data_IF_822157497999
#
_entry.id   IF_822157497999
#
_cell.length_a   1.000
_cell.length_b   1.000
_cell.length_c   1.000
_cell.angle_alpha   90.00
_cell.angle_beta   90.00
_cell.angle_gamma   90.00
#
_symmetry.space_group_name_H-M   'P 1'
#
loop_
_entity.id
_entity.type
_entity.pdbx_description
1 polymer ?
#
# COMPACT_ATOMS: atom_id res chain seq x y z
N UNK A 1 1.28 -0.07 -29.30
CA UNK A 1 1.43 0.54 -27.64
C UNK A 1 0.82 -0.79 -27.65
N UNK A 2 -0.77 -0.54 -27.68
CA UNK A 2 -1.45 -1.04 -26.79
C UNK A 2 -1.50 -2.53 -27.26
N UNK A 3 -1.36 -3.11 -28.23
CA UNK A 3 -1.43 -4.23 -28.68
C UNK A 3 -0.41 -5.38 -28.28
N UNK A 4 1.13 -4.36 -27.85
CA UNK A 4 1.99 -4.78 -27.18
C UNK A 4 2.12 -5.25 -25.93
N UNK A 5 1.44 -4.03 -25.49
CA UNK A 5 1.14 -4.05 -23.82
C UNK A 5 0.22 -5.74 -23.47
N UNK A 6 -0.86 -5.33 -24.10
CA UNK A 6 -1.55 -7.06 -23.78
C UNK A 6 -1.50 -8.23 -24.45
N UNK A 7 -0.81 -7.89 -25.20
CA UNK A 7 0.21 -9.48 -25.60
C UNK A 7 0.89 -10.18 -24.51
N UNK A 8 1.91 -8.95 -23.86
CA UNK A 8 2.75 -9.20 -23.36
C UNK A 8 2.16 -9.29 -21.47
N UNK A 9 1.24 -8.48 -21.73
CA UNK A 9 0.32 -8.78 -20.08
C UNK A 9 -0.36 -10.62 -20.17
N UNK A 10 -0.79 -11.24 -21.55
CA UNK A 10 -2.07 -12.36 -21.50
C UNK A 10 -0.58 -13.37 -22.00
N UNK A 11 0.79 -13.09 -22.26
CA UNK A 11 1.89 -13.74 -22.05
C UNK A 11 2.36 -14.00 -20.50
N UNK A 12 2.53 -12.93 -19.82
CA UNK A 12 3.04 -13.10 -18.24
C UNK A 12 1.56 -14.03 -17.55
N UNK A 13 0.95 -13.51 -17.99
CA UNK A 13 -0.46 -13.90 -17.17
C UNK A 13 -0.64 -15.66 -17.16
N UNK A 14 -0.61 -16.08 -18.45
CA UNK A 14 -1.19 -17.72 -18.81
C UNK A 14 0.80 -18.53 -19.01
N UNK A 15 1.79 -17.56 -18.48
CA UNK A 15 3.28 -18.39 -18.88
C UNK A 15 3.78 -18.66 -17.21
N UNK A 16 3.60 -17.61 -16.38
CA UNK A 16 4.11 -17.12 -15.09
C UNK A 16 3.74 -18.45 -14.54
N UNK A 17 3.46 -19.36 -14.14
CA UNK A 17 3.30 -20.91 -13.46
C UNK A 17 4.32 -21.62 -14.23
N UNK A 18 5.05 -21.63 -15.54
CA UNK A 18 5.77 -22.43 -16.51
C UNK A 18 7.18 -22.74 -17.03
N UNK A 19 7.07 -21.21 -16.03
CA UNK A 19 8.50 -20.57 -16.61
C UNK A 19 10.50 -21.13 -16.05
N UNK A 20 11.10 -21.49 -16.52
CA UNK A 20 11.87 -21.65 -15.72
C UNK A 20 12.95 -20.12 -15.22
N UNK A 21 13.94 -20.33 -14.29
CA UNK A 21 14.70 -18.89 -13.97
C UNK A 21 15.47 -18.80 -15.28
N UNK A 22 15.83 -19.30 -16.77
CA UNK A 22 16.31 -18.41 -17.08
C UNK A 22 15.26 -17.59 -18.56
N UNK A 23 13.66 -18.33 -18.72
CA UNK A 23 13.03 -17.74 -18.91
C UNK A 23 12.14 -16.49 -18.05
N UNK A 24 12.31 -16.76 -16.91
CA UNK A 24 12.16 -15.79 -16.00
C UNK A 24 12.98 -14.33 -16.52
N UNK A 25 14.38 -14.42 -16.01
CA UNK A 25 15.37 -13.64 -16.66
C UNK A 25 15.14 -12.73 -17.81
N UNK A 26 14.62 -13.60 -19.12
CA UNK A 26 14.64 -13.01 -20.30
C UNK A 26 13.31 -12.38 -20.55
N UNK A 27 11.79 -13.01 -19.84
CA UNK A 27 10.67 -12.37 -19.93
C UNK A 27 10.92 -10.63 -19.15
N UNK A 28 11.78 -10.99 -17.76
CA UNK A 28 12.25 -9.74 -17.00
C UNK A 28 12.97 -8.76 -17.99
N UNK A 29 13.48 -8.98 -18.69
CA UNK A 29 14.54 -7.74 -19.74
C UNK A 29 13.92 -7.80 -21.11
N UNK A 30 12.58 -8.62 -21.24
CA UNK A 30 11.53 -7.96 -21.77
C UNK A 30 10.32 -6.74 -21.72
N UNK A 31 9.94 -7.49 -20.69
CA UNK A 31 9.26 -6.77 -20.11
C UNK A 31 9.87 -4.97 -19.80
N UNK A 32 10.90 -4.97 -19.33
CA UNK A 32 11.71 -3.56 -18.77
C UNK A 32 11.93 -2.82 -20.01
N UNK A 33 12.25 -3.54 -21.23
CA UNK A 33 11.76 -2.45 -22.56
C UNK A 33 11.29 -2.35 -22.84
N UNK A 34 9.59 -2.62 -23.02
CA UNK A 34 8.42 -2.86 -23.40
C UNK A 34 7.80 -0.92 -22.42
N UNK A 35 8.23 -1.37 -21.37
CA UNK A 35 7.85 -0.41 -19.81
C UNK A 35 8.75 0.76 -20.52
N UNK A 36 10.20 0.59 -20.59
CA UNK A 36 10.90 1.98 -21.09
C UNK A 36 10.43 2.76 -22.88
N UNK A 37 10.17 1.40 -22.96
CA UNK A 37 9.79 2.21 -24.91
C UNK A 37 8.07 3.12 -24.73
N UNK A 38 7.29 2.13 -23.43
CA UNK A 38 5.78 3.29 -23.04
C UNK A 38 6.22 4.30 -22.40
N UNK A 39 6.80 5.13 -21.61
CA UNK A 39 7.66 5.53 -20.92
C UNK A 39 8.36 6.78 -21.65
N UNK A 40 9.00 6.34 -22.66
CA UNK A 40 9.46 7.21 -23.88
C UNK A 40 8.69 7.52 -24.88
N UNK A 41 7.68 6.89 -25.22
CA UNK A 41 6.87 6.99 -26.49
C UNK A 41 5.69 8.54 -26.10
N UNK A 42 5.58 9.01 -24.60
CA UNK A 42 4.72 10.19 -24.06
C UNK A 42 2.83 10.29 -24.24
N UNK A 43 3.00 9.10 -24.97
CA UNK A 43 1.79 8.45 -25.07
C UNK A 43 0.54 8.18 -23.96
N UNK A 44 1.60 8.27 -22.46
CA UNK A 44 0.10 8.18 -21.36
C UNK A 44 -0.41 9.77 -20.69
N UNK A 45 0.43 11.00 -21.69
CA UNK A 45 -0.21 12.32 -21.34
C UNK A 45 -1.17 12.22 -21.98
N UNK A 46 -2.59 12.77 -21.69
CA UNK A 46 -3.65 13.43 -22.50
C UNK A 46 -3.31 14.95 -22.41
N UNK A 47 -2.58 14.97 -23.77
CA UNK A 47 -2.45 16.08 -24.14
C UNK A 47 -4.10 17.08 -23.95
N UNK A 48 -4.08 18.05 -23.32
CA UNK A 48 -5.77 19.16 -22.96
C UNK A 48 -5.65 19.67 -23.80
N UNK A 49 -5.36 19.65 -25.26
CA UNK A 49 -5.44 20.62 -26.37
C UNK A 49 -6.64 20.37 -27.34
N UNK A 50 -6.84 19.12 -27.54
CA UNK A 50 -7.86 18.34 -28.18
C UNK A 50 -8.92 18.49 -27.95
N UNK A 51 -10.22 19.12 -29.18
CA UNK A 51 -11.51 19.47 -28.47
C UNK A 51 -12.46 18.50 -27.73
N UNK A 52 -12.87 18.40 -26.90
CA UNK A 52 -14.10 17.72 -26.16
C UNK A 52 -14.26 16.53 -26.61
N UNK A 53 -14.22 15.51 -27.63
CA UNK A 53 -14.76 14.55 -28.45
C UNK A 53 -13.59 13.99 -28.58
N UNK A 54 -12.35 14.14 -29.12
CA UNK A 54 -10.66 14.08 -29.11
C UNK A 54 -10.36 13.53 -27.69
N UNK A 55 -10.71 14.36 -27.20
CA UNK A 55 -10.32 14.24 -25.50
C UNK A 55 -10.51 13.05 -24.60
N UNK A 56 -12.33 12.59 -25.21
CA UNK A 56 -13.15 11.18 -24.15
C UNK A 56 -11.89 10.43 -24.84
N UNK A 57 -11.94 10.45 -26.61
CA UNK A 57 -11.25 8.87 -27.14
C UNK A 57 -9.75 8.87 -26.71
N UNK A 58 -9.26 10.09 -26.32
CA UNK A 58 -7.75 9.94 -25.95
C UNK A 58 -7.59 9.51 -24.28
N UNK A 59 -8.31 9.66 -23.51
CA UNK A 59 -8.60 9.35 -22.48
C UNK A 59 -9.17 7.92 -22.28
N UNK A 60 -10.32 7.43 -23.12
CA UNK A 60 -10.82 5.80 -23.58
C UNK A 60 -9.27 4.95 -23.72
N UNK A 61 -8.40 5.25 -24.65
CA UNK A 61 -6.92 4.85 -25.11
C UNK A 61 -5.83 4.63 -24.01
N UNK A 62 -5.89 6.26 -23.48
CA UNK A 62 -4.81 5.71 -22.07
C UNK A 62 -5.24 4.73 -21.20
N UNK A 63 -6.64 5.23 -20.83
CA UNK A 63 -6.88 4.05 -20.05
C UNK A 63 -6.65 2.49 -20.11
N UNK A 64 -7.08 2.24 -21.55
CA UNK A 64 -6.97 0.83 -21.96
C UNK A 64 -5.36 0.68 -22.17
N UNK A 65 -4.15 1.71 -22.41
CA UNK A 65 -3.05 1.02 -21.93
C UNK A 65 -2.11 1.10 -21.09
N UNK A 66 -2.58 1.91 -19.95
CA UNK A 66 -2.53 2.26 -18.43
C UNK A 66 -2.82 0.97 -18.09
N UNK A 67 -4.07 0.50 -18.10
CA UNK A 67 -4.38 -0.70 -17.50
C UNK A 67 -3.89 -1.71 -18.07
N UNK A 68 -3.41 -2.47 -19.39
CA UNK A 68 -2.83 -3.19 -19.33
C UNK A 68 -1.42 -3.16 -19.26
N UNK A 69 -0.69 -2.26 -18.66
CA UNK A 69 0.38 -1.79 -18.11
C UNK A 69 0.45 -2.55 -16.47
N UNK A 70 -0.84 -1.99 -15.71
CA UNK A 70 -1.03 -2.30 -14.63
C UNK A 70 -1.04 -3.77 -14.29
N UNK A 71 -1.87 -4.70 -15.48
CA UNK A 71 -1.96 -6.05 -15.26
C UNK A 71 -0.97 -6.86 -15.31
N UNK A 72 -0.34 -6.61 -16.62
CA UNK A 72 1.21 -6.63 -16.30
C UNK A 72 1.88 -6.68 -15.42
N UNK A 73 2.20 -5.41 -14.64
CA UNK A 73 2.67 -5.56 -13.48
C UNK A 73 2.41 -6.40 -12.58
N UNK A 74 0.97 -6.32 -12.23
CA UNK A 74 0.41 -6.80 -11.21
C UNK A 74 0.83 -8.84 -11.40
N UNK A 75 0.94 -9.10 -12.58
CA UNK A 75 1.23 -10.60 -12.42
C UNK A 75 2.45 -11.01 -12.33
N UNK A 76 3.54 -9.52 -12.62
CA UNK A 76 4.73 -10.06 -12.25
C UNK A 76 5.38 -10.09 -10.90
N UNK A 77 4.25 -9.10 -10.24
CA UNK A 77 4.66 -8.96 -8.53
C UNK A 77 3.86 -9.94 -7.88
N UNK A 78 2.94 -11.16 -8.23
CA UNK A 78 2.39 -12.17 -7.30
C UNK A 78 2.70 -12.99 -6.98
N UNK A 79 4.00 -13.34 -6.98
CA UNK A 79 4.75 -14.34 -6.65
C UNK A 79 5.19 -15.41 -7.12
N UNK A 80 4.18 -15.73 -8.57
CA UNK A 80 4.58 -16.97 -9.44
C UNK A 80 5.77 -17.03 -10.03
N UNK A 81 6.20 -15.93 -10.32
CA UNK A 81 7.60 -16.03 -11.18
C UNK A 81 8.62 -16.15 -10.16
N UNK A 82 8.39 -15.46 -8.87
CA UNK A 82 9.73 -16.08 -7.99
C UNK A 82 9.51 -17.21 -7.81
N UNK A 83 8.27 -17.78 -7.65
CA UNK A 83 7.99 -19.60 -7.30
C UNK A 83 8.92 -20.11 -8.30
N UNK A 84 8.76 -20.04 -9.69
CA UNK A 84 9.22 -20.31 -10.52
C UNK A 84 10.62 -20.19 -10.18
N UNK A 85 11.24 -19.50 -10.37
CA UNK A 85 12.71 -19.13 -10.29
C UNK A 85 13.69 -20.50 -8.79
N UNK A 86 12.36 -20.40 -8.06
CA UNK A 86 12.74 -21.47 -6.77
C UNK A 86 12.79 -22.79 -7.04
N UNK A 87 11.32 -23.09 -7.86
CA UNK A 87 11.46 -24.25 -7.96
C UNK A 87 12.09 -25.01 -9.22
N UNK A 88 13.01 -24.31 -10.25
CA UNK A 88 13.58 -24.64 -11.45
C UNK A 88 15.14 -24.53 -11.14
N UNK A 89 15.37 -23.94 -10.03
CA UNK A 89 17.04 -23.86 -9.34
C UNK A 89 17.73 -24.90 -8.47
N UNK A 90 18.55 -24.89 -8.51
CA UNK A 90 19.17 -26.08 -7.82
C UNK A 90 19.01 -24.73 -6.32
N UNK A 91 18.73 -26.20 -4.75
CA UNK A 91 18.21 -25.29 -3.82
C UNK A 91 19.37 -24.61 -3.27
N UNK A 92 20.48 -24.93 -3.56
CA UNK A 92 22.00 -23.82 -2.95
C UNK A 92 22.04 -22.74 -3.68
N UNK A 93 21.47 -22.46 -4.68
CA UNK A 93 21.52 -21.47 -5.78
C UNK A 93 20.02 -20.58 -5.63
N UNK A 94 19.34 -21.14 -5.73
CA UNK A 94 17.98 -20.71 -5.59
C UNK A 94 17.49 -19.06 -5.49
N UNK A 95 18.51 -18.80 -3.78
CA UNK A 95 18.21 -17.62 -3.53
C UNK A 95 19.53 -16.64 -3.99
N UNK A 96 20.12 -17.20 -4.62
CA UNK A 96 21.03 -15.93 -5.25
C UNK A 96 20.46 -16.13 -6.81
N UNK A 97 19.91 -16.47 -7.39
CA UNK A 97 19.48 -16.35 -8.70
C UNK A 97 18.11 -15.50 -8.71
N UNK A 98 17.24 -15.66 -7.92
CA UNK A 98 15.95 -14.92 -7.29
C UNK A 98 16.55 -13.45 -6.88
N UNK A 99 17.40 -13.35 -6.41
CA UNK A 99 17.86 -11.65 -6.11
C UNK A 99 19.05 -10.98 -7.65
N UNK A 100 19.53 -12.28 -8.44
CA UNK A 100 20.18 -11.63 -9.60
C UNK A 100 18.89 -11.33 -10.52
N UNK A 101 17.70 -12.14 -10.86
CA UNK A 101 16.81 -11.93 -11.53
C UNK A 101 15.90 -10.50 -11.12
N UNK A 102 16.03 -9.31 -11.28
CA UNK A 102 15.43 -8.81 -10.77
C UNK A 102 14.41 -8.00 -10.99
N UNK A 103 12.99 -9.14 -10.65
CA UNK A 103 11.90 -8.54 -11.13
C UNK A 103 11.40 -7.17 -10.60
N UNK A 104 11.84 -7.11 -9.31
CA UNK A 104 11.16 -5.56 -8.83
C UNK A 104 11.82 -4.26 -9.47
N UNK A 105 12.70 -4.34 -10.28
CA UNK A 105 13.31 -3.39 -11.29
C UNK A 105 12.34 -3.17 -12.61
N UNK A 106 11.59 -4.20 -12.43
CA UNK A 106 10.75 -3.90 -14.04
C UNK A 106 9.61 -3.27 -13.38
N UNK A 107 9.09 -3.50 -11.83
CA UNK A 107 7.89 -3.14 -11.31
C UNK A 107 7.81 -1.66 -11.19
N UNK A 108 8.72 -1.26 -10.21
CA UNK A 108 9.02 -0.25 -10.24
C UNK A 108 9.53 0.52 -11.08
N UNK A 109 10.05 0.26 -12.65
CA UNK A 109 10.28 0.97 -13.28
C UNK A 109 8.70 1.19 -14.03
N UNK A 110 7.79 0.74 -14.40
CA UNK A 110 6.33 0.09 -14.90
C UNK A 110 5.42 1.39 -13.85
N UNK A 111 5.74 1.12 -12.39
CA UNK A 111 5.31 2.10 -11.56
C UNK A 111 5.67 3.71 -11.65
N UNK A 112 7.12 3.81 -12.12
CA UNK A 112 7.20 5.21 -12.26
C UNK A 112 6.79 5.81 -13.85
N UNK A 113 6.70 5.17 -14.53
CA UNK A 113 6.16 5.35 -15.97
C UNK A 113 4.80 5.58 -15.77
N UNK A 114 3.87 4.89 -14.81
CA UNK A 114 2.55 4.86 -14.33
C UNK A 114 2.08 5.84 -13.47
N UNK A 115 2.56 6.21 -12.84
CA UNK A 115 2.33 7.42 -11.40
C UNK A 115 2.14 9.05 -11.97
N UNK A 116 2.99 9.27 -13.24
CA UNK A 116 2.36 10.48 -13.88
C UNK A 116 1.23 10.33 -15.04
N UNK A 117 0.87 9.37 -14.74
CA UNK A 117 -0.34 9.27 -15.64
C UNK A 117 -1.70 9.25 -15.05
N UNK A 118 -1.09 8.28 -13.67
CA UNK A 118 -2.47 8.45 -12.69
C UNK A 118 -2.81 9.88 -12.25
N UNK A 119 -4.21 10.61 -13.19
CA UNK A 119 -4.85 11.83 -12.94
C UNK A 119 -6.01 11.19 -12.56
N UNK A 120 -6.41 12.08 -11.59
CA UNK A 120 -8.10 11.97 -11.09
C UNK A 120 -9.09 11.26 -12.00
N UNK A 121 -9.23 12.35 -13.27
CA UNK A 121 -9.85 11.76 -14.43
C UNK A 121 -9.25 10.31 -14.63
N UNK A 122 -8.25 9.76 -14.92
CA UNK A 122 -8.36 7.89 -14.69
C UNK A 122 -8.81 7.12 -13.36
N UNK A 123 -8.62 7.80 -12.51
CA UNK A 123 -8.88 7.38 -11.22
C UNK A 123 -10.02 6.98 -10.96
N UNK A 124 -11.19 8.00 -11.58
CA UNK A 124 -12.85 8.43 -11.75
C UNK A 124 -13.09 6.59 -12.28
N UNK A 125 -12.06 5.58 -12.82
CA UNK A 125 -12.44 4.63 -13.82
C UNK A 125 -12.41 2.86 -12.66
N UNK A 126 -13.79 2.95 -11.88
CA UNK A 126 -13.06 1.99 -10.99
C UNK A 126 -12.15 0.87 -11.37
N UNK A 127 -12.12 -0.09 -12.54
CA UNK A 127 -11.24 -1.25 -12.30
C UNK A 127 -9.94 -0.52 -12.42
N UNK A 128 -9.58 0.60 -13.01
CA UNK A 128 -8.63 1.11 -12.92
C UNK A 128 -7.58 1.08 -11.46
N UNK A 129 -8.60 2.01 -10.77
CA UNK A 129 -8.25 2.07 -9.80
C UNK A 129 -8.21 1.31 -8.60
N UNK A 130 -9.07 0.06 -8.70
CA UNK A 130 -8.91 -0.89 -8.01
C UNK A 130 -7.86 -1.86 -8.39
N UNK A 131 -6.99 -2.08 -9.67
CA UNK A 131 -6.26 -2.90 -10.43
C UNK A 131 -5.02 -2.04 -10.08
N UNK A 132 -4.76 -0.18 -9.65
CA UNK A 132 -3.56 0.42 -9.15
C UNK A 132 -3.26 -0.05 -7.72
N UNK A 133 -4.57 0.13 -7.41
CA UNK A 133 -4.00 -0.26 -5.42
C UNK A 133 -3.57 -1.43 -5.02
N UNK A 134 -4.38 -2.66 -5.99
CA UNK A 134 -3.57 -4.27 -6.07
C UNK A 134 -2.18 -4.05 -6.05
N UNK A 135 -2.10 -3.78 -7.13
CA UNK A 135 -0.35 -3.54 -7.95
C UNK A 135 0.67 -2.78 -6.63
N UNK A 136 0.12 -1.63 -6.15
CA UNK A 136 0.28 -1.00 -4.86
C UNK A 136 0.74 -2.16 -3.74
N UNK A 137 -0.44 -2.87 -3.33
CA UNK A 137 -0.13 -3.62 -2.29
C UNK A 137 0.56 -4.75 -2.39
N UNK A 138 0.57 -5.27 -3.71
CA UNK A 138 1.62 -6.42 -3.57
C UNK A 138 3.02 -6.01 -3.75
N UNK A 139 3.30 -5.07 -4.53
CA UNK A 139 4.68 -4.69 -4.36
C UNK A 139 4.81 -3.92 -2.76
N UNK A 140 4.29 -3.23 -2.25
CA UNK A 140 4.68 -2.93 -1.14
C UNK A 140 4.75 -4.19 0.08
N UNK A 141 4.22 -5.03 0.14
CA UNK A 141 4.33 -6.72 0.43
C UNK A 141 5.70 -7.13 -0.14
N UNK A 142 5.75 -7.26 -1.18
CA UNK A 142 6.73 -8.52 -1.88
C UNK A 142 8.37 -7.26 -1.58
N UNK A 143 8.37 -5.98 -1.90
CA UNK A 143 9.58 -5.23 -1.72
C UNK A 143 9.60 -4.02 -1.09
N UNK A 144 9.12 -4.29 0.17
CA UNK A 144 9.22 -3.14 1.30
C UNK A 144 10.78 -2.43 1.56
N UNK A 145 12.02 -3.70 1.04
CA UNK A 145 13.38 -3.25 1.32
C UNK A 145 13.69 -2.28 0.43
N UNK A 146 13.06 -2.39 -1.13
CA UNK A 146 13.45 -1.16 -1.95
C UNK A 146 12.71 -0.45 -2.16
N UNK A 147 11.44 -0.26 -1.66
CA UNK A 147 10.58 0.86 -1.00
C UNK A 147 11.34 1.94 -0.42
N UNK A 148 11.64 1.51 1.25
CA UNK A 148 12.57 2.38 1.64
C UNK A 148 13.69 3.22 0.91
N UNK A 149 14.14 2.73 -0.28
CA UNK A 149 15.84 3.05 -0.68
C UNK A 149 15.22 3.60 -1.74
N UNK A 150 13.79 3.90 -2.14
CA UNK A 150 13.32 5.44 -3.20
C UNK A 150 13.72 6.74 -2.83
N UNK A 151 14.24 7.33 -3.65
CA UNK A 151 14.11 8.68 -3.90
C UNK A 151 13.47 9.10 -2.96
N UNK A 152 13.15 10.47 -2.32
CA UNK A 152 12.14 11.29 -1.53
C UNK A 152 10.90 11.05 -1.93
N UNK A 153 11.36 12.33 -3.25
CA UNK A 153 10.09 12.41 -4.33
C UNK A 153 9.29 11.38 -4.88
N UNK A 154 10.06 10.34 -5.01
CA UNK A 154 8.99 9.41 -5.36
C UNK A 154 8.48 8.40 -4.11
N UNK A 155 9.44 8.05 -3.42
CA UNK A 155 8.45 7.91 -2.15
C UNK A 155 7.66 8.97 -1.47
N UNK A 156 7.48 10.15 -1.42
CA UNK A 156 6.26 10.73 -1.09
C UNK A 156 5.18 10.85 -2.18
N UNK A 157 5.41 10.77 -3.57
CA UNK A 157 4.47 10.63 -4.57
C UNK A 157 3.51 9.55 -3.71
N UNK A 158 4.37 7.86 -3.95
CA UNK A 158 4.15 6.60 -3.51
C UNK A 158 2.88 7.22 -1.94
N UNK A 159 3.56 7.60 -1.06
CA UNK A 159 2.90 7.91 0.41
C UNK A 159 1.30 8.67 0.18
N UNK A 160 1.42 9.68 -0.43
CA UNK A 160 0.25 10.79 -0.70
C UNK A 160 -0.37 9.50 -1.78
N UNK A 161 -0.16 8.54 -3.06
CA UNK A 161 -0.95 7.91 -3.22
C UNK A 161 -1.88 6.69 -2.18
N UNK A 162 -1.01 6.28 -1.30
CA UNK A 162 -1.92 5.24 -0.07
C UNK A 162 -2.38 6.11 0.20
N UNK A 163 -2.78 7.43 1.31
CA UNK A 163 -3.31 8.50 1.66
C UNK A 163 -4.47 8.62 0.96
N UNK A 164 -4.41 8.65 -0.13
CA UNK A 164 -5.52 8.71 -1.29
C UNK A 164 -6.31 7.40 -1.19
N UNK A 165 -5.43 6.32 -1.00
CA UNK A 165 -6.19 4.95 -0.98
C UNK A 165 -6.69 4.85 0.39
N UNK A 166 -6.43 5.81 1.28
CA UNK A 166 -6.66 5.39 2.67
C UNK A 166 -7.77 6.09 2.76
N UNK A 167 -8.12 7.25 2.01
CA UNK A 167 -9.68 8.08 1.99
C UNK A 167 -10.20 7.37 0.76
N UNK A 168 -10.40 6.72 0.09
CA UNK A 168 -10.96 6.59 -0.72
C UNK A 168 -12.60 5.68 -0.33
N UNK A 169 -13.74 6.11 -1.49
CA UNK A 169 -14.81 5.44 -0.85
C UNK A 169 -15.45 4.16 -1.43
N UNK A 170 -13.72 4.03 -1.92
CA UNK A 170 -14.42 2.20 -2.87
C UNK A 170 -13.71 1.28 -1.65
N UNK A 171 -14.50 0.52 -1.03
CA UNK A 171 -13.62 -0.42 -0.01
C UNK A 171 -12.52 -1.32 -0.37
N UNK A 172 -12.75 -1.40 -1.30
CA UNK A 172 -11.43 -2.52 -2.12
C UNK A 172 -10.09 -1.83 -2.14
N UNK A 173 -10.30 -0.46 -2.63
CA UNK A 173 -9.52 0.37 -2.65
C UNK A 173 -8.90 0.90 -1.37
N UNK A 174 -9.59 0.96 -0.13
CA UNK A 174 -9.39 1.13 1.03
C UNK A 174 -8.66 0.01 1.90
N UNK A 175 -8.89 -0.99 1.53
CA UNK A 175 -8.33 -2.41 1.54
C UNK A 175 -7.00 -2.42 1.06
N UNK A 176 -7.07 -2.40 0.06
CA UNK A 176 -5.78 -2.89 -0.70
C UNK A 176 -4.46 -1.77 -0.12
N UNK A 177 -5.32 -0.80 -0.14
CA UNK A 177 -4.27 0.62 0.61
C UNK A 177 -4.01 0.27 2.26
N UNK A 178 -4.83 -0.21 2.80
CA UNK A 178 -4.73 -0.65 4.44
C UNK A 178 -3.72 -2.33 4.47
N UNK A 179 -3.67 -3.15 3.21
CA UNK A 179 -2.72 -3.78 3.27
C UNK A 179 -1.49 -3.20 3.18
N UNK A 180 -1.73 -2.79 1.99
CA UNK A 180 0.07 -1.60 1.71
C UNK A 180 0.41 -0.90 2.59
N UNK A 181 -0.59 -0.53 3.77
CA UNK A 181 -0.03 -0.34 4.54
C UNK A 181 0.30 -0.86 5.92
N UNK A 182 0.05 -1.65 6.08
CA UNK A 182 0.45 -2.87 7.18
C UNK A 182 1.52 -3.52 6.79
N UNK A 183 1.98 -3.82 5.53
CA UNK A 183 3.08 -4.55 5.22
C UNK A 183 4.23 -3.38 5.41
N UNK A 184 4.26 -2.29 5.14
CA UNK A 184 4.81 -1.52 5.67
C UNK A 184 5.70 -1.27 6.97
N UNK A 185 4.12 -1.06 7.57
CA UNK A 185 4.65 -0.97 9.05
C UNK A 185 5.12 -2.50 9.75
N UNK A 186 5.11 -3.58 9.26
CA UNK A 186 5.61 -4.88 10.31
C UNK A 186 6.86 -4.68 9.20
N UNK A 187 7.13 -3.97 7.89
CA UNK A 187 8.43 -3.95 7.58
C UNK A 187 9.40 -3.03 8.40
N UNK A 188 8.86 -1.96 8.58
CA UNK A 188 9.32 -1.05 9.69
C UNK A 188 10.31 -1.65 10.91
N UNK A 189 9.24 -2.31 11.62
CA UNK A 189 8.62 -2.57 13.09
C UNK A 189 9.96 -3.78 13.03
N UNK A 190 10.12 -4.90 11.83
CA UNK A 190 11.31 -5.98 11.92
C UNK A 190 12.56 -5.33 11.87
N UNK A 191 12.82 -4.17 10.73
CA UNK A 191 14.31 -3.17 10.74
C UNK A 191 14.18 -3.10 11.26
N UNK A 192 13.40 -2.07 12.58
CA UNK A 192 14.30 -1.93 13.88
C UNK A 192 14.89 -2.69 14.97
N UNK A 193 13.95 -3.80 15.07
CA UNK A 193 14.70 -5.39 15.54
C UNK A 193 15.89 -5.53 15.28
N UNK A 194 16.22 -5.57 14.15
CA UNK A 194 17.66 -5.96 13.57
C UNK A 194 18.15 -5.19 13.09
N UNK A 195 17.87 -3.73 13.45
CA UNK A 195 19.06 -3.02 12.96
C UNK A 195 19.20 -2.62 11.72
N UNK A 196 18.36 -3.00 10.62
CA UNK A 196 18.63 -2.83 9.60
C UNK A 196 17.78 -1.48 8.80
N UNK A 197 18.16 -1.01 7.64
CA UNK A 197 17.86 0.06 6.70
C UNK A 197 16.01 0.04 7.14
N UNK A 198 15.58 1.09 7.75
CA UNK A 198 13.81 0.68 7.24
C UNK A 198 13.56 1.81 6.80
N UNK A 199 12.26 2.71 7.46
CA UNK A 199 11.43 3.92 6.64
C UNK A 199 12.16 5.15 7.10
N UNK A 200 13.04 5.07 7.99
CA UNK A 200 13.07 6.08 8.97
C UNK A 200 13.83 7.64 8.68
N UNK A 201 14.26 7.14 7.32
CA UNK A 201 14.78 8.46 6.35
C UNK A 201 13.63 9.14 5.77
N UNK A 202 12.54 8.98 6.14
CA UNK A 202 11.39 9.19 4.94
C UNK A 202 10.39 10.19 5.81
N UNK A 203 10.65 11.35 6.15
CA UNK A 203 9.57 12.09 6.86
C UNK A 203 7.86 12.53 6.32
N UNK A 204 7.20 12.09 7.27
CA UNK A 204 5.64 13.20 6.53
C UNK A 204 5.88 14.40 4.76
N UNK A 205 5.03 14.32 4.17
CA UNK A 205 4.86 15.27 3.75
C UNK A 205 4.18 16.50 4.31
N UNK A 206 4.98 17.50 4.54
CA UNK A 206 4.06 18.84 5.17
C UNK A 206 3.96 18.81 6.70
N UNK A 207 5.05 17.71 7.41
CA UNK A 207 4.73 17.52 8.99
C UNK A 207 6.19 17.48 8.97
N UNK A 208 6.90 18.71 9.66
CA UNK A 208 8.10 18.61 10.12
C UNK A 208 8.39 18.15 11.73
N UNK A 209 9.17 16.90 11.36
CA UNK A 209 9.32 16.35 12.50
C UNK A 209 8.48 14.74 12.53
N UNK A 210 7.44 14.39 11.93
CA UNK A 210 6.52 13.67 12.12
C UNK A 210 6.74 12.55 11.09
N UNK A 211 6.74 11.18 11.61
CA UNK A 211 7.10 10.02 10.61
C UNK A 211 5.69 9.75 9.54
N UNK A 212 6.21 8.98 8.55
CA UNK A 212 5.11 8.77 7.57
C UNK A 212 4.05 7.99 8.18
N UNK A 213 4.53 7.15 9.01
CA UNK A 213 3.16 6.17 9.53
C UNK A 213 2.66 7.01 10.31
N UNK A 214 3.50 7.30 11.13
CA UNK A 214 2.89 8.22 12.42
C UNK A 214 1.37 9.15 11.79
N UNK A 215 1.83 9.78 10.49
CA UNK A 215 0.86 10.49 10.07
C UNK A 215 -0.31 9.59 9.35
N UNK A 216 -0.36 8.61 8.84
CA UNK A 216 -1.08 7.91 8.12
C UNK A 216 -2.36 7.25 9.54
N UNK A 217 -1.34 6.52 10.77
CA UNK A 217 -2.23 6.51 11.79
C UNK A 217 -2.98 7.07 12.11
N UNK A 218 -2.66 8.59 12.71
CA UNK A 218 -3.69 9.70 12.76
C UNK A 218 -4.87 9.62 11.74
N UNK A 219 -4.49 9.57 10.86
CA UNK A 219 -5.64 9.54 9.31
C UNK A 219 -6.67 8.35 9.92
N UNK A 220 -5.95 6.83 9.65
CA UNK A 220 -6.79 5.78 9.84
C UNK A 220 -7.49 5.89 10.90
N UNK A 221 -7.33 6.07 12.41
CA UNK A 221 -7.76 6.43 13.45
C UNK A 221 -8.94 7.63 13.72
N UNK A 222 -8.70 8.43 12.65
CA UNK A 222 -10.06 9.47 12.21
C UNK A 222 -10.61 8.53 11.68
N UNK A 223 -10.13 8.22 10.61
CA UNK A 223 -11.83 7.33 9.83
C UNK A 223 -12.35 6.28 10.53
N UNK A 224 -11.83 5.65 11.29
CA UNK A 224 -11.92 4.61 12.13
C UNK A 224 -13.08 4.98 12.81
N UNK A 225 -13.15 6.45 13.80
CA UNK A 225 -13.82 6.98 14.45
C UNK A 225 -15.02 7.32 14.15
N UNK A 226 -14.75 8.30 12.81
CA UNK A 226 -15.83 8.86 12.48
C UNK A 226 -16.56 9.21 11.08
N UNK A 227 -16.12 7.70 10.34
CA UNK A 227 -16.44 7.67 9.18
C UNK A 227 -17.10 5.76 9.36
N UNK A 228 -18.46 6.28 8.85
CA UNK A 228 -19.22 4.81 8.57
C UNK A 228 -18.81 3.85 7.14
N UNK A 229 -17.89 4.48 6.49
CA UNK A 229 -17.58 3.53 5.35
C UNK A 229 -16.69 2.28 5.55
N UNK A 230 -15.96 2.51 6.72
CA UNK A 230 -14.67 1.55 7.02
C UNK A 230 -15.11 0.55 7.84
N UNK A 231 -16.46 0.58 8.52
CA UNK A 231 -17.27 -0.59 9.51
C UNK A 231 -16.79 -1.84 8.69
N UNK A 232 -16.65 -2.41 7.72
CA UNK A 232 -16.40 -3.63 7.12
C UNK A 232 -14.79 -4.12 7.15
N UNK A 233 -13.91 -3.04 7.33
CA UNK A 233 -12.69 -2.70 7.01
C UNK A 233 -11.71 -2.71 8.57
N UNK A 234 -12.84 -2.99 9.63
CA UNK A 234 -11.68 -2.92 10.64
C UNK A 234 -10.83 -4.21 11.01
N UNK A 235 -10.80 -5.37 10.62
CA UNK A 235 -9.81 -6.36 10.75
C UNK A 235 -8.63 -5.72 9.82
N UNK A 236 -8.56 -5.31 8.83
CA UNK A 236 -7.75 -4.98 8.06
C UNK A 236 -6.89 -3.66 8.48
N UNK A 237 -7.75 -2.65 8.86
CA UNK A 237 -7.16 -1.61 9.62
C UNK A 237 -6.55 -2.06 10.84
N UNK A 238 -6.61 -2.97 11.71
CA UNK A 238 -6.68 -3.87 13.31
C UNK A 238 -4.91 -4.13 12.54
N UNK A 239 -5.22 -4.68 11.39
CA UNK A 239 -3.60 -5.71 10.91
C UNK A 239 -2.37 -4.55 10.62
N UNK A 240 -3.28 -3.18 10.18
CA UNK A 240 -2.44 -1.90 9.69
C UNK A 240 -1.67 -1.27 10.96
N UNK A 241 -2.94 -1.15 11.84
CA UNK A 241 -2.74 -0.48 13.28
C UNK A 241 -1.28 -1.06 14.13
N UNK A 242 -1.91 -2.57 14.35
CA UNK A 242 -0.66 -2.83 15.29
C UNK A 242 0.81 -2.63 15.13
N UNK A 243 1.09 -3.17 13.92
CA UNK A 243 2.73 -2.70 14.19
C UNK A 243 2.90 -1.43 14.33
N UNK A 244 2.02 -0.73 13.42
CA UNK A 244 2.34 1.37 13.79
C UNK A 244 2.80 1.56 15.08
N UNK A 245 1.35 1.43 15.93
CA UNK A 245 0.97 1.37 17.35
C UNK A 245 2.46 0.78 18.20
N UNK A 246 2.95 -0.54 17.65
CA UNK A 246 4.35 -1.39 18.29
C UNK A 246 5.64 -0.10 17.98
N UNK A 247 5.66 0.61 16.75
CA UNK A 247 7.06 1.14 16.86
C UNK A 247 6.38 2.42 16.80
N UNK A 248 5.76 3.24 16.92
CA UNK A 248 5.27 4.63 17.35
C UNK A 248 4.68 5.12 18.37
N UNK A 249 5.38 4.13 19.45
CA UNK A 249 4.35 4.41 20.47
C UNK A 249 4.14 6.22 20.96
N UNK A 250 5.08 6.86 20.84
CA UNK A 250 5.00 8.29 21.54
C UNK A 250 3.90 8.53 20.72
N UNK A 251 3.96 8.77 19.39
CA UNK A 251 3.02 9.35 18.21
C UNK A 251 1.21 8.42 18.73
N UNK A 252 1.53 7.34 18.84
CA UNK A 252 -0.23 6.92 19.37
C UNK A 252 -0.82 7.58 21.08
N UNK A 253 0.49 7.58 22.25
CA UNK A 253 -0.05 8.27 22.97
C UNK A 253 -0.45 9.95 22.94
N UNK A 254 0.54 10.51 21.68
CA UNK A 254 -0.19 11.77 21.89
C UNK A 254 -1.44 12.21 21.08
N UNK A 255 -1.48 11.09 19.94
CA UNK A 255 -2.90 10.82 19.60
C UNK A 255 -3.98 10.38 20.53
N UNK A 256 -4.04 9.33 21.58
CA UNK A 256 -4.46 9.06 22.63
C UNK A 256 -4.99 10.40 23.73
N UNK A 257 -4.13 11.09 23.61
CA UNK A 257 -4.29 12.27 24.25
C UNK A 257 -5.07 13.66 23.41
N UNK A 258 -4.66 13.64 22.09
CA UNK A 258 -5.34 15.01 21.57
C UNK A 258 -6.91 14.10 21.65
N UNK A 259 -7.43 12.52 21.67
CA UNK A 259 -8.52 12.54 21.49
C UNK A 259 -9.70 12.30 22.82
N UNK A 260 -8.56 12.20 23.97
CA UNK A 260 -9.14 12.39 24.90
C UNK A 260 -9.35 14.19 25.34
N UNK A 261 -8.70 15.09 25.13
CA UNK A 261 -8.53 16.71 25.07
C UNK A 261 -9.45 16.94 24.43
N UNK A 262 -10.20 16.46 23.06
CA UNK A 262 -11.57 16.90 22.69
C UNK A 262 -12.70 16.64 23.60
N UNK A 263 -12.75 15.60 24.39
CA UNK A 263 -13.64 16.06 25.32
C UNK A 263 -13.92 16.19 26.38
N UNK A 264 -12.64 16.85 26.73
CA UNK A 264 -12.28 17.86 28.28
C UNK A 264 -13.07 18.01 29.23
N UNK A 265 -14.33 18.44 28.24
CA UNK A 265 -15.10 19.22 29.34
C UNK A 265 -16.65 18.32 29.89
N UNK A 266 -16.14 16.63 29.28
CA UNK A 266 -17.07 15.61 30.06
C UNK A 266 -16.37 14.89 31.32
N UNK A 267 -15.90 15.10 32.25
CA UNK A 267 -15.36 13.90 32.94
C UNK A 267 -15.06 12.52 32.58
N UNK A 268 -17.00 12.19 32.45
CA UNK A 268 -17.35 10.63 32.50
C UNK A 268 -16.53 10.11 30.95
N UNK A 269 -16.56 11.07 29.69
CA UNK A 269 -16.36 11.14 28.49
C UNK A 269 -14.89 10.99 28.08
N UNK A 270 -14.50 11.69 29.28
CA UNK A 270 -12.42 11.67 29.44
C UNK A 270 -12.48 10.07 29.97
N UNK A 271 -12.65 10.08 30.98
CA UNK A 271 -12.36 8.58 31.70
C UNK A 271 -12.71 7.04 31.18
N UNK A 272 -14.03 7.16 29.93
CA UNK A 272 -14.50 6.14 29.47
C UNK A 272 -13.32 5.90 28.16
N UNK A 273 -12.89 7.13 27.37
CA UNK A 273 -12.02 7.04 26.21
C UNK A 273 -10.71 7.24 27.07
N UNK A 274 -10.34 7.55 28.20
CA UNK A 274 -8.86 6.99 28.79
C UNK A 274 -8.61 5.15 28.65
N UNK A 275 -9.79 5.26 29.24
CA UNK A 275 -10.09 3.56 29.62
C UNK A 275 -9.73 2.62 28.40
N UNK A 276 -10.31 3.11 27.49
CA UNK A 276 -10.58 2.66 26.29
C UNK A 276 -9.24 2.35 25.23
N UNK A 277 -8.37 3.12 25.54
CA UNK A 277 -7.24 3.59 24.59
C UNK A 277 -6.25 2.81 25.51
N UNK A 278 -6.09 2.42 27.28
CA UNK A 278 -5.30 1.92 27.66
C UNK A 278 -5.76 0.68 27.45
N UNK A 279 -6.79 0.39 27.32
CA UNK A 279 -8.00 -1.20 26.91
C UNK A 279 -6.93 -1.92 25.27
N UNK A 280 -7.15 -1.06 24.18
CA UNK A 280 -6.82 -1.06 23.08
C UNK A 280 -5.31 -1.91 23.07
N UNK A 281 -4.44 -1.83 23.92
CA UNK A 281 -2.79 -1.79 24.16
C UNK A 281 -2.57 -2.92 25.11
N UNK A 282 -3.58 -3.29 25.88
CA UNK A 282 -3.45 -3.94 27.34
C UNK A 282 -4.05 -5.42 27.16
N UNK A 283 -5.42 -5.14 26.73
CA UNK A 283 -6.23 -6.27 26.97
C UNK A 283 -6.07 -7.78 26.04
N UNK A 284 -6.64 -8.50 26.39
CA UNK A 284 -6.43 -10.15 26.13
C UNK A 284 -5.16 -10.52 25.80
N UNK A 285 -4.10 -10.11 27.11
CA UNK A 285 -2.63 -10.60 26.86
C UNK A 285 -2.28 -10.25 25.95
N UNK A 286 -2.31 -9.01 24.97
CA UNK A 286 -1.62 -8.54 23.89
C UNK A 286 -0.18 -8.44 24.06
N UNK A 287 0.72 -8.57 23.44
CA UNK A 287 2.27 -8.96 23.41
C UNK A 287 2.95 -7.94 22.16
N UNK A 288 4.21 -8.21 22.53
CA UNK A 288 4.95 -6.75 21.56
C UNK A 288 5.38 -7.85 20.78
N UNK A 289 4.48 -7.95 19.67
CA UNK A 289 4.15 -8.57 18.27
C UNK A 289 3.59 -8.44 17.36
N UNK A 290 4.01 -8.51 15.91
CA UNK A 290 3.37 -8.83 14.99
C UNK A 290 2.28 -10.11 14.04
N UNK A 291 3.00 -10.86 15.55
CA UNK A 291 2.16 -12.74 14.84
C UNK A 291 0.63 -12.36 15.07
N UNK A 292 0.45 -13.79 14.24
CA UNK A 292 -1.01 -14.08 13.56
C UNK A 292 -2.13 -14.11 15.13
N UNK A 293 -1.38 -14.75 16.49
CA UNK A 293 -2.03 -14.72 17.58
C UNK A 293 -2.41 -13.15 18.17
N UNK A 294 -1.05 -12.23 17.82
CA UNK A 294 -1.31 -10.86 18.57
C UNK A 294 -2.00 -9.98 17.57
N UNK A 295 -2.15 -10.25 16.32
CA UNK A 295 -3.22 -9.74 15.65
C UNK A 295 -4.36 -9.62 15.74
N UNK A 296 -5.26 -10.95 16.18
CA UNK A 296 -6.47 -11.39 16.40
C UNK A 296 -6.84 -11.27 17.59
N UNK A 297 -5.84 -10.84 18.70
CA UNK A 297 -6.09 -10.19 19.80
C UNK A 297 -6.77 -8.79 19.82
N UNK A 298 -5.61 -8.12 19.32
CA UNK A 298 -5.74 -6.98 18.37
C UNK A 298 -7.07 -6.41 17.81
N UNK A 299 -7.68 -6.84 16.65
CA UNK A 299 -8.94 -6.90 15.85
C UNK A 299 -9.94 -6.78 17.37
N UNK A 300 -9.78 -7.31 18.30
CA UNK A 300 -11.00 -7.35 19.31
C UNK A 300 -10.82 -6.24 20.03
N UNK A 301 -9.89 -6.01 20.37
CA UNK A 301 -9.41 -4.69 21.37
C UNK A 301 -9.59 -3.56 20.61
N UNK A 302 -9.26 -3.62 19.30
CA UNK A 302 -9.77 -2.69 18.20
C UNK A 302 -11.33 -2.36 18.28
N UNK A 303 -12.16 -3.35 17.88
CA UNK A 303 -13.51 -3.56 17.85
C UNK A 303 -14.00 -2.80 18.93
N UNK A 304 -13.92 -3.71 20.24
CA UNK A 304 -14.09 -2.91 21.64
C UNK A 304 -14.32 -1.62 21.60
N UNK A 305 -12.56 -1.16 21.81
CA UNK A 305 -11.89 0.54 21.52
C UNK A 305 -12.88 1.30 20.44
N UNK A 306 -13.31 1.02 19.53
CA UNK A 306 -14.18 1.81 18.22
C UNK A 306 -15.81 1.67 18.95
N UNK A 307 -16.37 1.02 19.37
CA UNK A 307 -17.44 0.84 20.33
C UNK A 307 -17.64 1.75 21.18
N UNK A 308 -16.61 1.45 21.69
CA UNK A 308 -16.79 3.22 23.12
C UNK A 308 -16.29 4.18 22.78
N UNK A 309 -15.26 4.38 21.43
CA UNK A 309 -14.85 5.72 21.07
C UNK A 309 -15.98 6.45 20.09
N UNK A 310 -16.43 5.53 19.26
CA UNK A 310 -17.72 5.82 18.26
C UNK A 310 -18.89 6.69 19.45
N UNK A 311 -19.32 6.29 20.45
CA UNK A 311 -20.41 6.52 21.64
C UNK A 311 -19.89 7.67 22.21
N UNK A 312 -18.55 7.99 22.81
CA UNK A 312 -18.52 9.48 22.75
C UNK A 312 -18.38 10.54 22.13
N UNK A 313 -17.63 10.05 20.88
CA UNK A 313 -17.24 11.19 19.79
C UNK A 313 -18.05 11.43 19.09
N UNK A 314 -19.01 10.61 18.94
CA UNK A 314 -20.09 10.87 17.47
C UNK A 314 -21.68 11.72 18.06
N UNK A 315 -21.67 11.19 19.09
CA UNK A 315 -22.71 12.24 20.03
C UNK A 315 -22.76 13.61 20.06
N UNK A 316 -21.76 14.30 19.94
CA UNK A 316 -21.24 15.46 19.55
C UNK A 316 -21.69 16.03 18.18
#
# INVERSE_FOLDING_TARGET
MKLLLRLTEEFVEANSPYLNAQQVDWVCRYCLRVVETYAKSGRGAVKSEAGALLSQEAVKEAYKEVRALLRMLTHMSSGNLHDAIIESAPPDQAAALAEQIDIARVVFAGLNAVIPLITDELLKFPKLCRQYFELLAYMLEAYPKKVAQLAPDLFGTLMSTLEFGLKHADETVSKESMTALGALATFQCNSAKTQTIGLGAHMAPNAEGVSILAHLMRLLFHRLVYEEAVFNLVDEAADALLPIILHERPAFQNLASAFISAVADEPRSVDLLQNAFVALTSANGLAEGVDRVNKRRFRRNLADFLTVARGVLRTR
#
